data_IF_182063351668
#
_entry.id   IF_182063351668
#
_cell.length_a   1.000
_cell.length_b   1.000
_cell.length_c   1.000
_cell.angle_alpha   90.00
_cell.angle_beta   90.00
_cell.angle_gamma   90.00
#
_symmetry.space_group_name_H-M   'P 1'
#
loop_
_entity.id
_entity.type
_entity.pdbx_description
1 polymer ?
#
# COMPACT_ATOMS: atom_id res chain seq x y z
N UNK A 1 22.61 5.49 11.17
CA UNK A 1 21.87 4.06 10.52
C UNK A 1 20.61 4.73 10.26
N UNK A 2 20.58 4.31 8.42
CA UNK A 2 19.58 4.91 7.92
C UNK A 2 18.55 4.40 8.34
N UNK A 3 17.31 4.45 9.49
CA UNK A 3 16.18 4.26 9.74
C UNK A 3 15.23 3.45 8.26
N UNK A 4 15.71 4.01 7.69
CA UNK A 4 14.92 3.37 5.99
C UNK A 4 15.20 1.84 5.61
N UNK A 5 16.37 1.45 6.10
CA UNK A 5 17.10 -0.07 6.13
C UNK A 5 15.57 -0.80 6.93
N UNK A 6 14.74 -1.14 7.42
CA UNK A 6 13.72 -1.26 8.08
C UNK A 6 12.27 -2.12 7.52
N UNK A 7 12.05 -0.95 6.07
CA UNK A 7 11.07 -1.19 5.38
C UNK A 7 10.77 -2.91 5.32
N UNK A 8 11.65 -3.54 4.60
CA UNK A 8 11.67 -4.70 4.48
C UNK A 8 12.82 -5.62 4.95
N UNK A 9 12.63 -7.05 6.19
CA UNK A 9 13.28 -7.33 7.10
C UNK A 9 13.57 -8.33 6.04
N UNK A 10 14.60 -9.10 7.08
CA UNK A 10 15.16 -10.23 6.26
C UNK A 10 14.26 -11.45 6.04
N UNK A 11 13.10 -11.31 6.75
CA UNK A 11 12.14 -12.68 6.61
C UNK A 11 11.01 -12.08 5.45
N UNK A 12 11.18 -11.02 5.18
CA UNK A 12 10.49 -10.41 3.47
C UNK A 12 11.06 -11.03 2.68
N UNK A 13 12.82 -10.79 2.59
CA UNK A 13 13.55 -10.82 1.51
C UNK A 13 13.71 -12.58 1.27
N UNK A 14 13.60 -12.85 2.87
CA UNK A 14 13.59 -14.78 2.41
C UNK A 14 12.47 -14.99 1.71
N UNK A 15 11.47 -14.25 2.08
CA UNK A 15 10.10 -14.96 1.41
C UNK A 15 10.15 -15.37 -0.13
N UNK A 16 10.56 -13.67 -0.52
CA UNK A 16 10.75 -12.88 -1.92
C UNK A 16 11.71 -14.09 -2.71
N UNK A 17 12.63 -14.35 -1.74
CA UNK A 17 13.87 -15.10 -2.67
C UNK A 17 13.99 -16.42 -2.68
N UNK A 18 12.96 -17.31 -2.09
CA UNK A 18 12.69 -18.97 -1.36
C UNK A 18 11.46 -19.20 -1.25
N UNK A 19 10.65 -18.48 -1.32
CA UNK A 19 9.20 -18.86 -1.21
C UNK A 19 8.30 -19.33 -2.56
N UNK A 20 8.22 -20.32 -3.35
CA UNK A 20 7.48 -20.16 -4.44
C UNK A 20 5.93 -20.57 -4.15
N UNK A 21 5.30 -19.46 -4.80
CA UNK A 21 3.63 -19.16 -4.40
C UNK A 21 3.18 -19.90 -5.65
N UNK A 22 3.78 -20.40 -6.76
CA UNK A 22 3.32 -21.09 -7.54
C UNK A 22 2.63 -20.27 -8.46
N UNK A 23 0.99 -20.86 -8.71
CA UNK A 23 0.21 -19.42 -8.84
C UNK A 23 -0.62 -18.43 -8.43
N UNK A 24 -0.44 -18.77 -7.10
CA UNK A 24 -0.89 -17.82 -6.10
C UNK A 24 0.01 -16.67 -6.52
N UNK A 25 -0.95 -15.33 -6.90
CA UNK A 25 -0.52 -14.05 -6.97
C UNK A 25 0.67 -13.13 -5.46
N UNK A 26 1.27 -12.42 -5.22
CA UNK A 26 1.73 -12.13 -3.54
C UNK A 26 1.48 -10.58 -4.25
N UNK A 27 0.58 -9.62 -3.37
CA UNK A 27 1.13 -8.02 -3.62
C UNK A 27 2.47 -7.82 -2.47
N UNK A 28 2.88 -6.88 -2.00
CA UNK A 28 3.47 -6.30 -1.13
C UNK A 28 3.09 -5.32 -0.23
N UNK A 29 2.38 -5.09 0.93
CA UNK A 29 1.61 -4.20 0.98
C UNK A 29 2.68 -3.24 2.26
N UNK A 30 2.40 -2.27 2.31
CA UNK A 30 3.33 -1.18 3.30
C UNK A 30 2.14 -0.60 4.01
N UNK A 31 2.01 -1.12 4.97
CA UNK A 31 1.14 -0.57 6.30
C UNK A 31 1.63 0.73 7.12
N UNK A 32 0.92 1.37 7.63
CA UNK A 32 1.21 2.22 8.82
C UNK A 32 1.84 3.37 7.40
N UNK A 33 1.98 4.01 6.33
CA UNK A 33 2.40 4.49 5.22
C UNK A 33 2.35 5.73 6.16
N UNK A 34 1.87 6.56 6.97
CA UNK A 34 1.55 7.61 7.27
C UNK A 34 2.72 7.61 8.62
N UNK A 35 3.60 7.04 9.52
CA UNK A 35 4.46 6.65 10.30
C UNK A 35 5.68 7.79 9.04
N UNK A 36 5.77 7.64 7.66
CA UNK A 36 6.78 8.11 7.06
C UNK A 36 6.33 9.33 6.86
N UNK A 37 4.99 10.06 6.85
CA UNK A 37 4.67 11.52 7.52
C UNK A 37 5.49 12.67 8.46
N UNK A 38 5.67 12.24 9.34
CA UNK A 38 6.35 12.33 10.51
C UNK A 38 7.91 12.81 10.03
N UNK A 39 8.60 11.81 9.51
CA UNK A 39 10.10 11.95 8.88
C UNK A 39 10.34 13.14 7.42
N UNK A 40 8.49 13.16 7.05
CA UNK A 40 8.89 13.52 5.62
C UNK A 40 8.51 15.63 5.78
N UNK A 41 7.65 15.73 6.77
CA UNK A 41 7.20 16.49 7.82
C UNK A 41 8.54 17.65 8.48
N UNK A 42 9.59 16.30 9.28
CA UNK A 42 10.78 16.85 9.57
C UNK A 42 11.70 17.70 8.08
N UNK A 43 11.77 17.37 7.37
CA UNK A 43 12.56 17.16 6.29
C UNK A 43 12.27 18.85 5.89
N UNK A 44 10.61 19.19 5.48
CA UNK A 44 10.00 20.14 5.17
C UNK A 44 9.86 21.39 5.95
N UNK A 45 9.86 20.94 7.75
CA UNK A 45 10.56 22.25 8.69
C UNK A 45 11.75 22.66 8.27
N UNK A 46 12.45 22.33 8.08
CA UNK A 46 14.18 22.38 8.11
C UNK A 46 14.06 22.85 6.75
N UNK A 47 13.36 22.91 5.64
CA UNK A 47 13.15 23.45 3.99
C UNK A 47 12.79 24.57 4.41
N UNK A 48 12.39 25.35 5.74
CA UNK A 48 11.93 26.78 5.97
C UNK A 48 10.00 26.65 5.87
N UNK A 49 9.75 25.58 5.22
CA UNK A 49 8.28 25.73 5.16
C UNK A 49 7.23 26.19 6.53
N UNK A 50 5.85 26.56 6.95
CA UNK A 50 5.09 26.75 7.95
C UNK A 50 4.82 25.33 7.95
N UNK A 51 4.52 25.63 9.42
CA UNK A 51 3.51 24.20 9.69
C UNK A 51 2.52 23.62 9.14
N UNK A 52 1.75 24.42 8.60
CA UNK A 52 0.26 24.08 7.73
C UNK A 52 0.80 23.56 6.23
N UNK A 53 2.57 23.80 5.70
CA UNK A 53 2.28 23.86 4.53
C UNK A 53 3.13 22.10 4.70
N UNK A 54 3.67 21.90 6.00
CA UNK A 54 4.20 21.10 5.91
C UNK A 54 3.59 19.92 6.36
N UNK A 55 2.52 20.22 6.94
CA UNK A 55 1.40 19.16 7.14
C UNK A 55 0.83 18.28 5.74
N UNK A 56 0.19 19.67 5.16
CA UNK A 56 -0.29 19.68 4.19
C UNK A 56 0.48 18.87 2.85
N UNK A 57 2.17 18.72 2.70
CA UNK A 57 2.54 18.32 1.58
C UNK A 57 3.40 17.09 2.23
N UNK A 58 3.62 16.49 3.46
CA UNK A 58 4.20 15.81 4.49
C UNK A 58 3.46 14.40 3.64
N UNK A 59 2.33 13.87 3.32
CA UNK A 59 1.77 12.77 2.28
C UNK A 59 2.73 12.60 1.03
N UNK A 60 2.56 13.63 0.59
CA UNK A 60 3.32 13.81 -1.25
C UNK A 60 5.03 13.56 -0.89
N UNK A 61 5.37 13.87 -0.10
CA UNK A 61 7.18 13.96 0.23
C UNK A 61 7.60 12.53 0.78
N UNK A 62 6.44 12.17 1.82
CA UNK A 62 6.63 10.64 2.14
C UNK A 62 6.60 9.45 0.69
N UNK A 63 5.76 9.93 0.15
CA UNK A 63 5.91 9.06 -1.53
C UNK A 63 6.88 9.08 -2.15
N UNK A 64 7.05 10.11 -1.92
CA UNK A 64 8.94 10.67 -2.82
C UNK A 64 9.94 9.79 -1.98
N UNK A 65 9.93 9.95 -0.73
CA UNK A 65 10.86 9.31 0.20
C UNK A 65 11.05 8.03 -0.12
N UNK A 66 9.90 7.11 0.20
CA UNK A 66 9.89 5.49 -0.24
C UNK A 66 9.83 5.57 -1.85
N UNK A 67 9.89 6.03 -2.67
CA UNK A 67 10.54 5.62 -3.85
C UNK A 67 11.99 5.98 -4.05
N UNK A 68 12.55 6.85 -3.78
CA UNK A 68 13.96 7.24 -3.40
C UNK A 68 14.63 5.89 -2.27
N UNK A 69 14.18 5.69 -1.47
CA UNK A 69 14.52 4.56 -1.23
C UNK A 69 14.85 2.83 -2.23
N UNK A 70 13.91 3.35 -3.25
CA UNK A 70 14.11 1.70 -4.32
C UNK A 70 13.52 0.46 -3.66
N UNK A 71 12.99 0.73 -2.78
CA UNK A 71 12.67 -0.95 -2.08
C UNK A 71 11.85 -1.38 -3.01
N UNK A 72 11.08 -0.99 -3.65
CA UNK A 72 10.06 -1.67 -4.93
C UNK A 72 11.12 -2.42 -6.11
N UNK A 73 12.28 -1.84 -6.35
CA UNK A 73 13.16 -2.15 -7.39
C UNK A 73 13.86 -3.06 -6.35
N UNK A 74 14.68 -3.49 -5.22
CA UNK A 74 14.79 -4.54 -4.98
C UNK A 74 14.18 -5.81 -4.84
N UNK A 75 12.60 -5.09 -4.79
CA UNK A 75 11.85 -6.52 -4.40
C UNK A 75 11.15 -7.50 -5.96
N UNK A 76 11.36 -6.09 -7.47
CA UNK A 76 11.03 -6.97 -8.40
C UNK A 76 12.78 -7.52 -9.08
N UNK A 77 13.64 -7.92 -8.62
CA UNK A 77 14.56 -8.27 -8.96
C UNK A 77 15.11 -9.58 -7.52
N UNK A 78 14.55 -10.18 -6.98
CA UNK A 78 14.00 -11.19 -6.26
C UNK A 78 13.64 -12.42 -6.82
N UNK A 79 13.42 -13.56 -7.02
CA UNK A 79 13.78 -14.70 -7.45
C UNK A 79 11.84 -15.19 -7.45
N UNK A 80 11.27 -14.64 -6.68
CA UNK A 80 10.14 -14.70 -6.59
C UNK A 80 8.86 -13.54 -6.29
N UNK A 81 8.98 -12.38 -7.27
CA UNK A 81 8.85 -10.93 -7.15
C UNK A 81 7.57 -10.90 -6.48
N UNK A 82 6.99 -10.34 -5.46
CA UNK A 82 5.37 -9.93 -5.87
C UNK A 82 4.95 -9.33 -7.31
N UNK A 83 3.75 -9.38 -7.56
CA UNK A 83 2.87 -9.15 -8.53
C UNK A 83 3.06 -7.37 -8.49
N UNK A 84 2.51 -7.10 -7.48
CA UNK A 84 2.18 -5.38 -7.15
C UNK A 84 2.52 -4.82 -5.80
N UNK A 85 3.13 -3.90 -5.51
CA UNK A 85 2.61 -3.04 -4.24
C UNK A 85 1.42 -1.85 -3.63
N UNK A 86 1.42 -2.04 -3.09
CA UNK A 86 0.27 -0.94 -2.28
C UNK A 86 0.97 -0.30 -1.07
N UNK A 87 0.93 1.08 -0.72
CA UNK A 87 0.81 1.86 0.63
C UNK A 87 -0.28 2.14 1.27
N UNK A 88 -0.23 1.78 2.62
CA UNK A 88 -1.73 2.06 2.97
C UNK A 88 -1.05 3.19 4.19
N UNK A 89 -1.98 4.37 4.38
CA UNK A 89 -2.13 4.99 5.37
C UNK A 89 -2.98 5.56 6.41
N UNK A 90 -3.17 5.51 7.49
CA UNK A 90 -4.26 5.86 8.83
C UNK A 90 -5.44 4.70 8.73
N UNK A 91 -4.67 3.29 8.55
CA UNK A 91 -5.46 2.07 8.85
C UNK A 91 -6.57 2.20 9.82
N UNK A 92 -5.66 3.01 11.10
CA UNK A 92 -6.48 3.25 11.97
C UNK A 92 -8.06 3.86 11.87
N UNK A 93 -8.48 4.71 10.93
CA UNK A 93 -9.42 5.65 10.47
C UNK A 93 -10.83 4.55 9.87
N UNK A 94 -11.97 4.67 10.79
CA UNK A 94 -13.23 4.19 10.19
C UNK A 94 -13.92 3.91 8.50
N UNK A 95 -12.89 5.29 8.17
CA UNK A 95 -13.15 6.16 6.47
C UNK A 95 -11.65 6.13 6.10
N UNK A 96 -10.63 5.00 6.50
CA UNK A 96 -9.13 4.76 5.80
C UNK A 96 -9.96 4.05 4.10
N UNK A 97 -9.01 4.36 3.14
CA UNK A 97 -9.37 4.32 1.87
C UNK A 97 -8.81 2.97 1.52
N UNK A 98 -9.39 1.98 1.57
CA UNK A 98 -8.89 0.65 1.16
C UNK A 98 -9.27 0.55 -0.48
N UNK A 99 -9.43 1.38 -0.94
CA UNK A 99 -9.85 1.26 -3.15
C UNK A 99 -8.48 1.21 -3.31
N UNK A 100 -7.07 1.57 -3.22
CA UNK A 100 -6.09 1.20 -3.48
C UNK A 100 -5.53 -0.10 -3.55
N UNK A 101 -5.83 -0.91 -2.46
CA UNK A 101 -5.48 -2.42 -2.25
C UNK A 101 -6.86 -3.57 -3.02
N UNK A 102 -7.89 -2.49 -3.16
CA UNK A 102 -8.49 -3.59 -3.89
C UNK A 102 -8.76 -3.28 -5.72
N UNK A 103 -7.88 -2.00 -6.20
CA UNK A 103 -7.36 -2.09 -7.66
C UNK A 103 -6.24 -2.64 -7.18
N UNK A 104 -5.07 -2.65 -6.85
CA UNK A 104 -3.93 -3.65 -6.68
C UNK A 104 -4.57 -5.01 -6.70
N UNK A 105 -4.92 -4.96 -5.76
CA UNK A 105 -6.01 -6.65 -5.86
C UNK A 105 -6.29 -7.16 -7.06
N UNK A 106 -7.26 -6.93 -8.11
CA UNK A 106 -7.93 -6.79 -9.29
C UNK A 106 -6.60 -6.75 -10.16
N UNK A 107 -5.76 -6.05 -10.07
CA UNK A 107 -4.22 -6.28 -10.99
C UNK A 107 -3.74 -7.06 -11.09
N UNK A 108 -3.45 -7.89 -9.92
CA UNK A 108 -2.89 -9.02 -9.58
C UNK A 108 -3.30 -10.29 -9.92
N UNK A 109 -4.47 -10.36 -9.49
CA UNK A 109 -5.30 -11.46 -10.06
C UNK A 109 -5.33 -11.71 -12.15
N UNK A 110 -4.61 -12.60 -12.48
CA UNK A 110 -4.32 -13.11 -13.73
C UNK A 110 -5.00 -13.08 -14.65
N UNK A 111 -6.47 -13.54 -14.23
CA UNK A 111 -7.81 -14.02 -14.97
C UNK A 111 -9.02 -13.63 -14.94
N UNK A 112 -9.23 -12.69 -15.71
CA UNK A 112 -10.55 -11.97 -15.81
C UNK A 112 -11.95 -12.89 -15.33
N UNK A 113 -11.94 -13.98 -14.87
CA UNK A 113 -12.99 -14.31 -14.38
C UNK A 113 -12.86 -14.23 -12.92
N UNK A 114 -11.35 -14.57 -12.43
CA UNK A 114 -10.93 -14.08 -10.97
C UNK A 114 -11.32 -12.46 -10.42
N UNK A 115 -11.09 -11.71 -11.34
CA UNK A 115 -11.39 -9.62 -11.18
C UNK A 115 -12.52 -10.03 -11.21
N UNK A 116 -13.62 -10.42 -12.51
CA UNK A 116 -14.88 -10.31 -12.35
C UNK A 116 -15.34 -10.78 -10.88
N UNK A 117 -15.20 -12.23 -10.47
CA UNK A 117 -15.49 -12.21 -9.20
C UNK A 117 -15.28 -11.53 -7.99
N UNK A 118 -13.73 -10.68 -7.67
CA UNK A 118 -13.93 -9.97 -6.56
C UNK A 118 -14.37 -8.48 -6.79
N UNK A 119 -14.81 -8.19 -8.08
CA UNK A 119 -15.64 -6.97 -8.64
C UNK A 119 -17.21 -7.25 -8.11
N UNK A 120 -17.78 -8.49 -8.73
CA UNK A 120 -18.82 -8.77 -8.50
C UNK A 120 -19.36 -8.83 -6.84
N UNK A 121 -18.49 -9.14 -6.03
CA UNK A 121 -18.51 -9.29 -4.24
C UNK A 121 -18.84 -8.29 -3.65
N UNK A 122 -17.69 -6.65 -4.46
CA UNK A 122 -18.08 -5.64 -3.68
C UNK A 122 -19.12 -4.90 -3.81
N UNK A 123 -19.47 -5.36 -5.38
CA UNK A 123 -21.22 -4.44 -5.83
C UNK A 123 -22.25 -5.18 -4.99
N UNK A 124 -22.14 -6.64 -4.91
CA UNK A 124 -23.01 -6.91 -3.74
C UNK A 124 -23.24 -6.67 -2.52
N UNK A 125 -21.97 -6.16 -1.81
CA UNK A 125 -21.89 -6.27 -0.49
C UNK A 125 -22.33 -4.39 -0.67
N UNK A 126 -22.21 -3.64 -1.80
CA UNK A 126 -22.40 -2.34 -1.63
C UNK A 126 -24.31 -2.23 -1.74
N UNK A 127 -24.89 -3.15 -2.56
CA UNK A 127 -26.43 -2.82 -2.88
C UNK A 127 -26.70 -4.03 -1.65
N UNK A 128 -26.56 -4.53 -0.63
CA UNK A 128 -27.08 -4.81 0.55
C UNK A 128 -26.82 -4.15 1.22
N UNK A 129 -25.88 -3.34 1.47
CA UNK A 129 -25.90 -1.77 2.60
C UNK A 129 -26.75 -1.10 1.67
N UNK A 130 -27.19 -0.47 0.86
CA UNK A 130 -28.05 0.24 0.18
C UNK A 130 -29.23 -0.42 0.93
N UNK A 131 -29.91 -1.42 0.66
CA UNK A 131 -31.16 -2.10 1.08
C UNK A 131 -31.22 -2.10 2.90
N UNK A 132 -30.29 -1.92 3.42
CA UNK A 132 -30.32 -1.98 5.08
C UNK A 132 -30.46 -0.55 5.04
N UNK A 133 -29.70 0.05 4.66
CA UNK A 133 -29.97 1.88 4.87
C UNK A 133 -31.08 2.07 4.23
N UNK A 134 -31.76 1.60 3.35
CA UNK A 134 -33.71 2.48 3.17
C UNK A 134 -34.82 1.75 3.76
N UNK A 135 -34.48 0.16 4.16
CA UNK A 135 -35.45 -0.52 5.04
C UNK A 135 -35.11 -0.55 6.55
N UNK A 136 -34.72 0.89 6.65
CA UNK A 136 -33.98 1.42 8.23
C UNK A 136 -35.59 1.96 8.40
#
# INVERSE_FOLDING_TARGET
>A
MDEYHRAITKAEEKFFSECDTSSVPVIAVFTKFDALWDDAYGQLKESGLTRMECKRMAPEKAKEMFTNMKIWDRLRETQYPPRDWVSLAEMDKDNADCGPLLEGTSGALGEEAMQMLLISTQRTNLALCIKFAVER
#
